data_IF_619534103609
#
_entry.id   IF_619534103609
#
_cell.length_a   1.000
_cell.length_b   1.000
_cell.length_c   1.000
_cell.angle_alpha   90.00
_cell.angle_beta   90.00
_cell.angle_gamma   90.00
#
_symmetry.space_group_name_H-M   'P 1'
#
loop_
_entity.id
_entity.type
_entity.pdbx_description
1 polymer ?
#
# COMPACT_ATOMS: atom_id res chain seq x y z
N UNK A 1 9.30 -7.48 15.68
CA UNK A 1 8.85 -5.89 15.97
C UNK A 1 7.81 -6.23 15.06
N UNK A 2 6.71 -6.04 15.37
CA UNK A 2 5.31 -6.45 14.62
C UNK A 2 4.80 -5.00 13.82
N UNK A 3 5.36 -4.22 14.57
CA UNK A 3 5.16 -2.49 13.57
C UNK A 3 5.88 -2.32 12.57
N UNK A 4 7.37 -3.26 12.63
CA UNK A 4 8.43 -2.93 11.42
C UNK A 4 8.19 -3.91 10.42
N UNK A 5 7.19 -5.25 10.24
CA UNK A 5 6.76 -6.06 9.80
C UNK A 5 5.81 -5.61 8.82
N UNK A 6 4.76 -4.67 9.30
CA UNK A 6 3.61 -3.76 8.67
C UNK A 6 4.25 -3.01 7.73
N UNK A 7 5.68 -1.94 8.50
CA UNK A 7 5.69 -1.01 7.78
C UNK A 7 6.55 -1.57 6.61
N UNK A 8 7.33 -2.81 6.62
CA UNK A 8 8.00 -3.42 5.48
C UNK A 8 7.14 -3.97 4.24
N UNK A 9 6.17 -4.16 4.91
CA UNK A 9 4.58 -4.41 3.54
C UNK A 9 3.88 -3.79 3.06
N UNK A 10 3.91 -2.68 4.12
CA UNK A 10 3.19 -1.26 3.78
C UNK A 10 4.05 -0.40 2.42
N UNK A 11 5.66 -0.51 2.63
CA UNK A 11 6.42 0.16 1.51
C UNK A 11 6.60 -0.85 0.45
N UNK A 12 6.70 -1.56 0.52
CA UNK A 12 7.13 -3.15 -0.87
C UNK A 12 5.69 -2.88 -1.41
N UNK A 13 4.39 -2.88 -0.56
CA UNK A 13 3.00 -2.84 -1.68
C UNK A 13 3.09 -0.95 -1.95
N UNK A 14 3.57 -0.35 -1.70
CA UNK A 14 3.50 1.04 -1.91
C UNK A 14 4.35 1.15 -2.98
N UNK A 15 4.97 0.41 -3.24
CA UNK A 15 6.74 0.76 -4.17
C UNK A 15 5.64 -0.24 -5.38
N UNK A 16 5.43 -0.95 -5.49
CA UNK A 16 4.69 -2.02 -6.38
C UNK A 16 3.75 -1.81 -7.21
N UNK A 17 2.28 -0.43 -6.60
CA UNK A 17 1.71 0.61 -6.86
C UNK A 17 2.02 1.68 -7.37
N UNK A 18 2.86 1.75 -6.99
CA UNK A 18 3.64 3.15 -7.71
C UNK A 18 4.36 2.60 -9.13
N UNK A 19 5.45 1.71 -8.84
CA UNK A 19 5.88 1.08 -10.17
C UNK A 19 5.18 0.92 -11.69
N UNK A 20 4.35 -0.06 -11.27
CA UNK A 20 2.53 -0.24 -11.74
C UNK A 20 1.65 0.83 -12.53
N UNK A 21 1.87 2.07 -11.88
CA UNK A 21 0.63 3.11 -12.30
C UNK A 21 1.78 4.10 -12.54
N UNK A 22 2.99 3.97 -12.43
CA UNK A 22 3.87 4.44 -13.48
C UNK A 22 4.10 3.96 -14.90
N UNK A 23 4.03 2.68 -14.91
CA UNK A 23 3.75 2.28 -16.28
C UNK A 23 2.85 2.39 -16.63
N UNK A 24 1.67 2.13 -16.36
CA UNK A 24 0.13 2.23 -16.69
C UNK A 24 0.44 3.61 -17.34
N UNK A 25 0.95 4.75 -16.70
CA UNK A 25 0.73 6.15 -16.99
C UNK A 25 1.90 6.53 -18.51
N UNK A 26 2.80 6.32 -18.07
CA UNK A 26 3.57 5.93 -19.54
C UNK A 26 3.08 5.12 -20.66
N UNK A 27 2.58 3.96 -20.58
CA UNK A 27 1.51 3.70 -22.03
C UNK A 27 0.21 4.48 -22.34
N UNK A 28 -0.22 4.92 -21.43
CA UNK A 28 -1.39 5.89 -21.70
C UNK A 28 -1.05 7.14 -22.31
N UNK A 29 0.03 7.39 -21.97
CA UNK A 29 0.36 8.85 -22.16
C UNK A 29 1.16 9.05 -23.92
N UNK A 30 1.91 8.07 -23.88
CA UNK A 30 2.52 7.55 -25.24
C UNK A 30 1.35 6.74 -26.43
N UNK A 31 0.47 5.98 -26.05
CA UNK A 31 -0.66 5.62 -26.94
C UNK A 31 -1.81 6.38 -26.91
N UNK A 32 -2.16 7.19 -26.29
CA UNK A 32 -3.71 7.82 -26.05
C UNK A 32 -3.09 9.21 -26.35
N UNK A 33 -2.46 9.96 -25.31
CA UNK A 33 -2.06 11.36 -25.51
C UNK A 33 -1.33 11.84 -26.61
N UNK A 34 -0.55 10.88 -27.21
CA UNK A 34 0.60 11.08 -28.17
C UNK A 34 1.86 11.97 -27.70
N UNK A 35 1.31 12.49 -26.32
CA UNK A 35 2.59 12.94 -26.00
C UNK A 35 3.89 12.46 -25.01
N UNK A 36 4.66 13.34 -24.83
CA UNK A 36 6.31 12.45 -24.46
C UNK A 36 5.61 12.75 -22.77
N UNK A 37 5.45 11.43 -22.17
CA UNK A 37 5.10 11.19 -20.68
C UNK A 37 6.54 11.59 -19.95
N UNK A 38 5.69 12.55 -19.38
CA UNK A 38 6.85 13.11 -17.95
C UNK A 38 6.24 12.79 -16.74
N UNK A 39 7.65 11.89 -16.28
CA UNK A 39 7.52 11.94 -14.56
C UNK A 39 7.50 12.79 -14.02
N UNK A 40 6.26 12.59 -13.40
CA UNK A 40 6.05 13.39 -12.30
C UNK A 40 6.37 13.30 -10.90
N UNK A 41 7.37 13.80 -10.20
CA UNK A 41 8.11 13.09 -8.79
C UNK A 41 7.03 13.61 -8.05
N UNK A 42 6.09 14.66 -7.88
CA UNK A 42 5.30 15.16 -6.86
C UNK A 42 4.54 13.93 -7.11
N UNK A 43 3.50 13.50 -8.17
CA UNK A 43 2.56 12.25 -7.90
C UNK A 43 3.48 11.00 -7.68
N UNK A 44 4.53 10.80 -7.75
CA UNK A 44 5.05 9.48 -7.63
C UNK A 44 5.38 9.40 -5.86
N UNK A 45 5.68 10.45 -5.34
CA UNK A 45 5.82 10.88 -4.23
C UNK A 45 4.36 10.74 -3.35
N UNK A 46 3.40 11.27 -3.65
CA UNK A 46 2.12 11.18 -3.57
C UNK A 46 1.32 10.00 -3.36
N UNK A 47 1.99 8.92 -4.58
CA UNK A 47 1.19 7.99 -4.91
C UNK A 47 1.86 7.13 -3.79
N UNK A 48 3.10 6.84 -3.46
CA UNK A 48 3.62 6.19 -2.07
C UNK A 48 3.43 6.63 -1.46
N UNK A 49 3.30 7.82 -0.54
CA UNK A 49 3.12 8.25 0.87
C UNK A 49 1.93 7.84 0.94
N UNK A 50 0.48 8.07 0.45
CA UNK A 50 -0.73 7.77 0.54
C UNK A 50 -0.96 5.91 0.22
N UNK A 51 -0.17 4.93 -0.33
CA UNK A 51 -0.27 3.75 -0.12
C UNK A 51 0.22 2.95 1.31
N UNK A 52 1.60 3.77 1.50
CA UNK A 52 2.25 3.57 2.94
C UNK A 52 0.66 3.89 4.01
N UNK A 53 0.30 4.92 3.75
CA UNK A 53 -0.46 5.34 5.10
C UNK A 53 -1.89 4.43 4.74
N UNK A 54 -1.81 4.60 3.91
CA UNK A 54 -3.72 3.55 3.44
C UNK A 54 -3.81 2.00 4.10
N UNK A 55 -2.04 1.52 3.89
CA UNK A 55 -1.92 -0.07 4.04
C UNK A 55 -1.77 0.21 5.74
N UNK A 56 -0.60 0.53 6.18
CA UNK A 56 -0.43 1.17 7.72
C UNK A 56 -2.33 1.10 8.47
N UNK A 57 -2.87 2.19 7.99
CA UNK A 57 -3.88 2.03 8.15
C UNK A 57 -5.02 1.21 8.45
N UNK A 58 -5.01 0.54 7.38
CA UNK A 58 -6.13 -0.86 7.84
C UNK A 58 -5.28 -1.89 8.25
N UNK A 59 -4.04 -2.27 8.01
CA UNK A 59 -3.25 -3.37 9.10
C UNK A 59 -3.52 -2.46 10.63
N UNK A 60 -3.01 -1.63 11.18
CA UNK A 60 -3.30 -1.33 12.36
C UNK A 60 -4.65 -1.13 13.13
N UNK A 61 -6.02 -0.94 12.08
CA UNK A 61 -7.44 -1.18 12.05
C UNK A 61 -7.62 -2.82 12.34
N UNK A 62 -7.12 -3.50 11.59
CA UNK A 62 -6.92 -4.99 11.86
C UNK A 62 -6.67 -5.84 12.69
N UNK A 63 -5.75 -5.31 13.12
CA UNK A 63 -4.55 -5.44 14.58
C UNK A 63 -5.63 -5.18 15.49
N UNK A 64 -6.01 -3.91 15.63
CA UNK A 64 -7.20 -3.31 16.78
C UNK A 64 -8.33 -4.12 16.83
N UNK A 65 -8.54 -5.04 15.64
CA UNK A 65 -10.34 -5.77 15.72
C UNK A 65 -9.93 -6.63 16.15
N UNK A 66 -8.80 -7.40 15.66
CA UNK A 66 -9.02 -8.82 16.27
C UNK A 66 -8.30 -8.91 17.83
N UNK A 67 -7.20 -8.02 18.00
CA UNK A 67 -6.97 -7.87 19.81
C UNK A 67 -8.32 -7.53 20.50
N UNK A 68 -8.82 -6.72 20.00
CA UNK A 68 -10.58 -6.14 20.72
C UNK A 68 -11.51 -8.08 20.72
N UNK A 69 -11.26 -9.00 20.55
CA UNK A 69 -11.78 -10.01 19.75
C UNK A 69 -11.56 -10.98 21.49
N UNK A 70 -12.19 -11.26 22.49
CA UNK A 70 -11.80 -12.31 23.90
C UNK A 70 -10.92 -13.28 23.28
N UNK A 71 -9.92 -13.29 23.73
CA UNK A 71 -9.04 -14.46 23.23
C UNK A 71 -9.90 -16.23 23.48
N UNK A 72 -10.88 -15.85 24.14
CA UNK A 72 -11.68 -17.41 24.74
C UNK A 72 -11.92 -18.75 23.60
N UNK A 73 -12.46 -18.05 22.27
CA UNK A 73 -12.88 -19.57 21.12
C UNK A 73 -11.40 -20.04 20.26
N UNK A 74 -10.63 -19.46 20.75
CA UNK A 74 -9.41 -19.83 19.63
C UNK A 74 -8.35 -21.07 21.25
N UNK A 75 -8.58 -20.79 22.54
CA UNK A 75 -7.81 -21.62 23.23
C UNK A 75 -8.55 -22.31 24.07
N UNK A 76 -9.94 -22.58 23.34
CA UNK A 76 -10.92 -23.84 23.68
C UNK A 76 -11.45 -24.85 22.44
N UNK A 77 -10.42 -25.13 21.39
CA UNK A 77 -10.42 -26.00 20.30
C UNK A 77 -8.86 -26.60 20.12
N UNK A 78 -8.17 -26.97 21.22
CA UNK A 78 -7.69 -27.74 21.82
C UNK A 78 -8.31 -28.70 22.45
#
# INVERSE_FOLDING_TARGET
SLAAEFCLLALATALAAAAIGTLAARVFSERLLQGAGSLHPVALAACVLTGVAVTLGLGFLGVRRALSQKALPVLRNE
#
